data_IF_458466390011
#
_entry.id   IF_458466390011
#
_cell.length_a   1.000
_cell.length_b   1.000
_cell.length_c   1.000
_cell.angle_alpha   90.00
_cell.angle_beta   90.00
_cell.angle_gamma   90.00
#
_symmetry.space_group_name_H-M   'P 1'
#
loop_
_entity.id
_entity.type
_entity.pdbx_description
1 polymer ?
#
# COMPACT_ATOMS: atom_id res chain seq x y z
N UNK A 1 -9.31 -20.68 1.24
CA UNK A 1 -8.38 -19.25 1.34
C UNK A 1 -8.07 -18.41 1.95
N UNK A 2 -8.58 -18.74 3.44
CA UNK A 2 -8.38 -17.60 4.58
C UNK A 2 -7.01 -17.98 5.17
N UNK A 3 -6.33 -18.87 5.52
CA UNK A 3 -5.41 -19.01 6.18
C UNK A 3 -4.33 -18.33 5.28
N UNK A 4 -4.17 -18.27 4.19
CA UNK A 4 -3.30 -17.57 3.31
C UNK A 4 -3.23 -15.61 3.68
N UNK A 5 -4.20 -15.26 4.33
CA UNK A 5 -4.31 -13.74 4.64
C UNK A 5 -4.12 -13.45 5.84
N UNK A 6 -4.24 -14.43 6.76
CA UNK A 6 -3.55 -14.28 8.23
C UNK A 6 -2.10 -14.38 8.46
N UNK A 7 -1.90 -15.58 7.62
CA UNK A 7 -0.08 -15.66 7.57
C UNK A 7 0.65 -14.18 7.15
N UNK A 8 -0.18 -13.47 5.68
CA UNK A 8 0.06 -12.14 5.55
C UNK A 8 0.27 -11.17 6.29
N UNK A 9 -1.02 -10.91 7.05
CA UNK A 9 -0.90 -10.05 8.72
C UNK A 9 -0.22 -10.29 9.12
N UNK A 10 0.18 -11.45 10.07
CA UNK A 10 1.40 -11.88 10.43
C UNK A 10 2.26 -11.58 10.25
N UNK A 11 2.98 -11.58 8.78
CA UNK A 11 4.27 -11.57 8.62
C UNK A 11 4.98 -10.11 8.49
N UNK A 12 3.66 -9.40 8.01
CA UNK A 12 3.54 -7.63 7.80
C UNK A 12 3.89 -6.89 9.31
N UNK A 13 3.22 -7.52 10.22
CA UNK A 13 3.20 -6.93 11.85
C UNK A 13 5.05 -7.41 12.07
N UNK A 14 5.12 -8.71 11.96
CA UNK A 14 6.58 -9.00 12.28
C UNK A 14 7.75 -7.91 11.44
N UNK A 15 7.20 -7.89 10.12
CA UNK A 15 8.57 -6.92 9.74
C UNK A 15 8.40 -4.94 10.08
N UNK A 16 7.14 -5.27 10.20
CA UNK A 16 6.95 -3.45 10.64
C UNK A 16 5.83 -3.34 11.76
N UNK A 17 6.52 -3.17 13.51
CA UNK A 17 5.51 -3.17 14.36
C UNK A 17 4.43 -2.27 14.23
N UNK A 18 4.85 -1.38 13.87
CA UNK A 18 3.68 0.14 13.40
C UNK A 18 3.14 -0.09 12.04
N UNK A 19 3.29 -0.85 11.13
CA UNK A 19 2.53 -1.49 10.49
C UNK A 19 0.63 -0.52 10.50
N UNK A 20 0.20 0.10 9.65
CA UNK A 20 -1.05 0.30 9.92
C UNK A 20 -2.67 -0.27 8.79
N UNK A 21 -3.49 -0.55 8.93
CA UNK A 21 -4.11 -1.33 7.51
C UNK A 21 -4.88 -0.24 7.29
N UNK A 22 -4.52 -0.50 6.13
CA UNK A 22 -5.13 1.18 4.76
C UNK A 22 -6.17 0.59 3.78
N UNK A 23 -6.56 1.04 3.01
CA UNK A 23 -7.59 1.02 1.78
C UNK A 23 -6.96 1.79 1.05
N UNK A 24 -6.08 1.00 -0.29
CA UNK A 24 -5.91 1.75 -1.36
C UNK A 24 -6.64 1.36 -2.59
N UNK A 25 -6.27 2.44 -3.53
CA UNK A 25 -6.81 2.04 -4.86
C UNK A 25 -6.53 2.64 -6.14
N UNK A 26 -5.55 2.21 -7.36
CA UNK A 26 -5.57 3.57 -8.38
C UNK A 26 -6.92 4.51 -8.53
N UNK A 27 -6.22 5.74 -9.05
CA UNK A 27 -6.93 6.83 -9.76
C UNK A 27 -7.29 6.78 -11.10
N UNK A 28 -6.45 5.68 -11.61
CA UNK A 28 -6.97 5.77 -13.42
C UNK A 28 -6.12 4.66 -13.85
N UNK A 29 -6.31 3.94 -14.94
CA UNK A 29 -5.62 2.36 -15.49
C UNK A 29 -6.66 1.61 -15.53
N UNK A 30 -6.32 0.05 -15.24
CA UNK A 30 -7.37 -0.83 -15.61
C UNK A 30 -8.22 -0.78 -14.48
N UNK A 31 -9.09 -1.19 -14.79
CA UNK A 31 -10.53 -1.67 -13.58
C UNK A 31 -10.55 -2.44 -12.76
N UNK A 32 -9.20 -3.76 -13.03
CA UNK A 32 -8.73 -4.81 -11.95
C UNK A 32 -8.18 -3.71 -10.79
N UNK A 33 -7.16 -2.42 -10.98
CA UNK A 33 -6.13 -1.66 -10.24
C UNK A 33 -6.87 -0.60 -9.37
N UNK A 34 -8.12 0.50 -10.07
CA UNK A 34 -9.06 0.59 -9.20
C UNK A 34 -10.08 0.20 -8.45
N UNK A 35 -10.01 -0.76 -8.26
CA UNK A 35 -10.69 -1.49 -7.06
C UNK A 35 -10.07 -0.77 -5.78
N UNK A 36 -11.09 -0.58 -5.11
CA UNK A 36 -10.37 -0.30 -3.49
C UNK A 36 -9.94 -1.97 -2.89
N UNK A 37 -8.50 -1.99 -2.57
CA UNK A 37 -8.15 -2.86 -1.98
C UNK A 37 -7.21 -2.75 -0.65
N UNK A 38 -7.21 -3.62 0.43
CA UNK A 38 -6.40 -3.43 1.35
C UNK A 38 -4.72 -3.50 1.23
N UNK A 39 -3.79 -2.57 2.18
CA UNK A 39 -2.66 -2.39 1.89
C UNK A 39 -2.39 -2.59 3.55
N UNK A 40 -1.34 -2.53 3.77
CA UNK A 40 -0.35 -1.96 5.13
C UNK A 40 0.32 -0.76 4.86
N UNK A 41 0.78 0.13 5.81
CA UNK A 41 1.25 1.60 5.69
C UNK A 41 2.71 1.26 6.84
N UNK A 42 3.54 1.35 6.48
CA UNK A 42 5.05 1.18 7.57
C UNK A 42 5.02 2.77 7.28
N UNK A 43 4.73 3.64 8.48
CA UNK A 43 5.38 5.10 8.95
C UNK A 43 3.94 5.87 9.08
N UNK A 44 4.20 6.52 9.63
CA UNK A 44 2.62 8.06 9.67
C UNK A 44 2.47 8.72 8.33
N UNK A 45 1.65 8.88 7.53
CA UNK A 45 1.27 9.49 6.30
C UNK A 45 0.78 10.66 6.40
N UNK A 46 0.93 11.37 7.74
CA UNK A 46 0.91 12.92 8.16
C UNK A 46 2.51 13.28 8.03
N UNK A 47 3.22 12.97 8.77
CA UNK A 47 4.37 13.07 8.65
C UNK A 47 5.57 13.16 7.48
N UNK A 48 5.04 12.17 6.54
CA UNK A 48 5.35 11.98 5.10
C UNK A 48 6.88 11.60 4.87
N UNK A 49 7.66 10.94 6.48
CA UNK A 49 9.09 10.82 6.52
C UNK A 49 8.76 9.15 6.23
N UNK A 50 9.41 8.37 4.69
CA UNK A 50 10.08 7.16 4.98
C UNK A 50 9.02 6.15 5.11
N UNK A 51 7.52 6.74 4.72
CA UNK A 51 6.07 6.00 4.40
C UNK A 51 6.20 5.07 3.28
N UNK A 52 5.94 4.04 3.68
CA UNK A 52 5.61 2.79 2.83
C UNK A 52 4.27 1.92 2.41
N UNK A 53 4.12 1.72 1.60
CA UNK A 53 2.96 0.52 1.34
C UNK A 53 3.23 -0.76 0.81
N UNK A 54 2.78 -1.70 1.64
CA UNK A 54 2.44 -3.30 1.29
C UNK A 54 1.00 -3.84 0.75
N UNK A 55 0.89 -4.01 -0.18
CA UNK A 55 -0.21 -4.50 -0.89
C UNK A 55 -0.10 -5.51 -2.10
N UNK A 56 -0.96 -6.28 -2.02
CA UNK A 56 -1.03 -7.83 -2.81
C UNK A 56 -0.03 -7.06 -4.68
N UNK A 57 0.30 -7.56 -4.98
CA UNK A 57 0.83 -7.47 -6.08
C UNK A 57 0.34 -6.84 -7.55
N UNK A 58 0.40 -5.55 -8.18
CA UNK A 58 0.52 -5.18 -9.68
C UNK A 58 -0.35 -3.90 -9.32
N UNK A 59 -0.39 -3.10 -7.91
CA UNK A 59 -0.65 -1.49 -8.09
C UNK A 59 0.38 -0.88 -8.35
N UNK A 60 1.53 -1.48 -8.09
CA UNK A 60 2.74 -0.57 -8.47
C UNK A 60 2.96 -0.24 -9.84
N UNK A 61 3.36 1.16 -10.40
CA UNK A 61 3.83 1.34 -11.39
C UNK A 61 4.78 2.89 -11.53
N UNK A 62 5.68 3.15 -11.86
CA UNK A 62 5.92 4.68 -11.96
C UNK A 62 5.20 5.66 -12.11
N UNK A 63 5.21 6.70 -11.34
CA UNK A 63 4.66 7.96 -10.87
C UNK A 63 2.48 7.86 -10.98
N UNK A 64 2.20 6.10 -10.73
CA UNK A 64 0.78 6.30 -10.31
C UNK A 64 0.67 6.94 -9.43
N UNK A 65 -0.77 7.24 -9.74
CA UNK A 65 -1.19 8.06 -8.82
C UNK A 65 -2.83 6.99 -8.20
N UNK A 66 -2.81 6.98 -6.41
CA UNK A 66 -3.41 6.66 -5.92
C UNK A 66 -4.03 7.63 -4.58
N UNK A 67 -5.01 6.36 -4.49
CA UNK A 67 -5.78 7.07 -3.00
C UNK A 67 -5.71 5.99 -2.30
N UNK A 68 -4.88 6.56 -0.87
CA UNK A 68 -4.88 5.94 0.28
C UNK A 68 -5.45 6.36 1.33
N UNK A 69 -6.88 5.43 1.97
CA UNK A 69 -7.29 5.97 2.91
C UNK A 69 -7.33 5.67 4.28
N UNK A 70 -7.44 6.08 5.27
CA UNK A 70 -6.69 5.70 6.05
C UNK A 70 -7.46 6.73 7.57
N UNK A 71 -7.77 5.78 8.49
CA UNK A 71 -8.57 6.81 9.68
C UNK A 71 -9.69 7.80 9.19
N UNK A 72 -10.29 7.71 7.91
CA UNK A 72 -11.32 8.48 7.28
C UNK A 72 -11.03 9.60 6.86
N UNK A 73 -9.46 9.48 6.50
CA UNK A 73 -8.78 10.26 5.72
C UNK A 73 -8.07 9.79 4.64
N UNK A 74 -8.32 10.74 3.31
CA UNK A 74 -7.84 10.10 1.86
C UNK A 74 -7.06 10.87 1.43
N UNK A 75 -5.94 10.70 1.63
CA UNK A 75 -4.67 10.90 0.88
C UNK A 75 -4.12 10.86 -0.71
N UNK A 76 -4.14 11.75 -1.34
CA UNK A 76 -3.52 12.20 -2.75
C UNK A 76 -2.17 11.24 -2.48
N UNK A 77 -1.73 10.49 -3.58
CA UNK A 77 -0.35 9.77 -3.61
C UNK A 77 0.11 9.67 -5.03
N UNK A 78 1.06 9.59 -5.21
CA UNK A 78 2.51 9.23 -6.61
C UNK A 78 2.79 8.64 -5.99
N UNK A 79 2.88 6.77 -6.55
CA UNK A 79 4.29 6.35 -6.78
C UNK A 79 5.88 6.44 -6.88
N UNK A 80 6.50 6.36 -5.73
CA UNK A 80 8.04 6.70 -6.11
C UNK A 80 8.81 5.54 -6.43
N UNK A 81 9.07 4.54 -5.23
CA UNK A 81 10.39 3.96 -5.47
C UNK A 81 9.75 2.30 -4.87
N UNK A 82 9.67 1.23 -5.55
CA UNK A 82 9.37 -0.01 -5.43
C UNK A 82 10.47 -0.39 -4.48
N UNK A 83 10.71 -0.74 -3.26
CA UNK A 83 11.40 -1.70 -2.34
C UNK A 83 11.46 -3.01 -2.53
N UNK A 84 10.24 -3.44 -2.94
CA UNK A 84 10.34 -4.89 -2.82
C UNK A 84 9.29 -5.49 -3.76
N UNK A 85 9.48 -6.59 -4.51
CA UNK A 85 8.28 -7.26 -4.97
C UNK A 85 8.51 -8.95 -4.90
N UNK A 86 7.30 -9.31 -5.09
CA UNK A 86 7.33 -11.13 -4.58
C UNK A 86 6.48 -11.68 -5.98
N UNK A 87 6.00 -12.70 -5.66
CA UNK A 87 5.35 -13.31 -6.36
C UNK A 87 3.52 -13.12 -5.96
N UNK A 88 3.34 -12.48 -4.97
CA UNK A 88 2.07 -12.21 -4.33
C UNK A 88 2.18 -10.64 -3.81
N UNK A 89 3.19 -10.24 -3.34
CA UNK A 89 2.98 -8.42 -2.85
C UNK A 89 3.80 -7.83 -3.24
N UNK A 90 3.84 -6.43 -2.91
CA UNK A 90 5.03 -5.94 -3.54
C UNK A 90 4.62 -4.24 -2.51
N UNK A 91 6.32 -3.48 -2.02
CA UNK A 91 6.83 -2.82 -1.40
C UNK A 91 6.92 -1.35 -1.68
N UNK A 92 6.52 -0.42 -1.83
CA UNK A 92 6.79 0.60 -2.24
C UNK A 92 6.34 1.80 -1.67
N UNK A 93 7.42 3.23 -1.80
CA UNK A 93 7.21 4.51 -1.27
C UNK A 93 6.70 5.25 -2.29
N UNK A 94 5.80 5.95 -1.60
CA UNK A 94 4.78 7.52 -2.35
C UNK A 94 5.28 8.25 -2.01
N UNK A 95 4.92 9.60 -2.13
CA UNK A 95 4.72 10.97 -1.86
C UNK A 95 3.38 11.66 -1.76
N UNK A 96 2.68 12.15 -1.16
CA UNK A 96 1.58 13.09 -0.84
C UNK A 96 1.40 14.50 -1.99
N UNK A 97 0.34 14.38 -2.93
CA UNK A 97 0.08 15.50 -3.76
C UNK A 97 -0.51 16.49 -3.37
#
# INVERSE_FOLDING_TARGET
>A
MVRQQNNYKAGIQTLSPHAQTVTIKALSGNPSICVKRRGFLTGDPKTGVNVSVITSRGLYAPQRQLEIIHQDKTYRVTTEKLLETGNYFEQFNYKII
#
